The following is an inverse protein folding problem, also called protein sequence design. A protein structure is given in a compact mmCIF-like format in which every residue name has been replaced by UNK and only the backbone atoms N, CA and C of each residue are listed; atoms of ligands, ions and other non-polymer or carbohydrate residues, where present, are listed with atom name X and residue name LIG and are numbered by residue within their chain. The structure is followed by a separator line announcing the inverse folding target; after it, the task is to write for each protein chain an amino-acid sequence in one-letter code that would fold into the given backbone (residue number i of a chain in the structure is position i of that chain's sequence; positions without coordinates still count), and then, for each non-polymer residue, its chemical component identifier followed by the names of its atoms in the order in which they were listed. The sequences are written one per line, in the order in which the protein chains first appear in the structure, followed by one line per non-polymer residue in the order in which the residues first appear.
data_IF_790359799063
#
_entry.id   IF_790359799063
#
_cell.length_a   1.000
_cell.length_b   1.000
_cell.length_c   1.000
_cell.angle_alpha   90.00
_cell.angle_beta   90.00
_cell.angle_gamma   90.00
#
_symmetry.space_group_name_H-M   'P 1'
#
loop_
_entity.id
_entity.type
_entity.pdbx_description
1 polymer ?
#
# COMPACT_ATOMS: atom_id res chain seq x y z
N UNK A 1 -8.73 0.83 -12.61
CA UNK A 1 -7.28 1.63 -12.60
C UNK A 1 -6.74 0.87 -11.37
N UNK A 2 -6.12 0.80 -10.93
CA UNK A 2 -4.71 -0.33 -9.49
C UNK A 2 -4.96 0.84 -8.71
N UNK A 3 -5.55 0.22 -7.57
CA UNK A 3 -5.74 1.16 -6.27
C UNK A 3 -4.45 1.36 -5.07
N UNK A 4 -3.54 1.71 -6.02
CA UNK A 4 -2.45 2.08 -5.22
C UNK A 4 -2.21 2.96 -3.94
N UNK A 5 -2.83 3.84 -3.81
CA UNK A 5 -2.80 4.51 -2.42
C UNK A 5 -3.54 3.84 -1.92
N UNK A 6 -4.81 3.08 -2.24
CA UNK A 6 -5.29 2.41 -0.51
C UNK A 6 -5.22 0.77 -0.47
N UNK A 7 -4.37 0.55 -1.06
CA UNK A 7 -3.39 -1.02 -0.92
C UNK A 7 -1.88 -0.14 0.25
N UNK A 8 -1.64 1.02 -0.29
CA UNK A 8 -0.85 1.24 1.45
C UNK A 8 -1.52 1.77 2.55
N UNK A 9 -2.87 2.63 2.41
CA UNK A 9 -3.30 3.31 3.29
C UNK A 9 -3.15 1.76 4.17
N UNK A 10 -4.36 0.67 3.56
CA UNK A 10 -4.66 -0.23 4.19
C UNK A 10 -3.40 -1.42 5.08
N UNK A 11 -2.25 -1.16 4.07
CA UNK A 11 -1.17 -2.04 4.74
C UNK A 11 -0.59 -0.95 5.67
N UNK A 12 -0.44 0.38 5.70
CA UNK A 12 -0.03 0.76 7.16
C UNK A 12 -1.06 0.56 8.40
N UNK A 13 -2.29 0.52 8.13
CA UNK A 13 -3.69 0.32 9.04
C UNK A 13 -3.22 -1.72 9.68
N UNK A 14 -2.35 -2.14 9.09
CA UNK A 14 -1.75 -3.17 9.69
C UNK A 14 -2.63 -4.59 8.49
N UNK A 15 -2.99 -4.44 7.85
CA UNK A 15 -4.55 -5.06 7.26
C UNK A 15 -3.42 -6.04 6.41
N UNK A 16 -3.57 -7.21 7.04
CA UNK A 16 -3.01 -8.66 5.77
C UNK A 16 -3.35 -8.64 4.77
N UNK A 17 -2.00 -8.77 4.29
CA UNK A 17 -1.78 -8.46 2.29
C UNK A 17 -2.93 -9.45 1.46
N UNK A 18 -3.36 -10.63 2.63
CA UNK A 18 -4.68 -11.67 2.00
C UNK A 18 -6.02 -10.79 2.10
N UNK A 19 -6.25 -9.99 2.78
CA UNK A 19 -7.88 -9.22 3.21
C UNK A 19 -7.29 -7.69 2.26
N UNK A 20 -5.82 -7.55 2.32
CA UNK A 20 -5.91 -6.26 0.80
C UNK A 20 -6.30 -7.11 -0.43
N UNK A 21 -5.37 -7.93 -0.69
CA UNK A 21 -6.34 -8.31 -2.18
C UNK A 21 -7.92 -8.66 -2.26
N UNK A 22 -8.31 -8.86 -1.32
CA UNK A 22 -9.72 -9.33 -1.17
C UNK A 22 -10.12 -8.37 -1.61
N UNK A 23 -10.09 -6.89 -0.75
CA UNK A 23 -10.54 -5.63 -0.47
C UNK A 23 -10.60 -4.86 -1.90
N UNK A 24 -9.19 -5.25 -2.53
CA UNK A 24 -8.73 -4.57 -3.70
C UNK A 24 -9.29 -4.94 -5.15
N UNK A 25 -9.32 -6.29 -5.21
CA UNK A 25 -9.63 -7.23 -6.17
C UNK A 25 -8.49 -7.64 -6.96
N UNK A 26 -7.50 -8.15 -6.38
CA UNK A 26 -6.23 -8.23 -6.73
C UNK A 26 -5.37 -9.43 -6.52
N UNK A 27 -4.85 -9.76 -7.47
CA UNK A 27 -4.16 -10.71 -6.73
C UNK A 27 -2.92 -10.43 -5.59
N UNK A 28 -2.87 -11.49 -4.84
CA UNK A 28 -1.96 -11.21 -3.72
C UNK A 28 -0.23 -10.88 -3.99
N UNK A 29 0.01 -11.35 -5.07
CA UNK A 29 1.23 -11.04 -6.17
C UNK A 29 1.18 -9.84 -6.25
N UNK A 30 0.34 -9.48 -7.19
CA UNK A 30 0.21 -7.39 -7.45
C UNK A 30 0.32 -6.69 -5.85
N UNK A 31 -0.36 -7.63 -4.95
CA UNK A 31 -0.35 -6.12 -3.72
C UNK A 31 0.92 -6.62 -3.52
N UNK A 32 1.43 -6.89 -3.09
CA UNK A 32 2.92 -7.59 -2.85
C UNK A 32 4.05 -6.93 -3.55
N UNK A 33 4.15 -6.80 -4.67
CA UNK A 33 4.84 -6.04 -5.47
C UNK A 33 4.57 -4.39 -5.51
N UNK A 34 3.48 -4.34 -5.25
CA UNK A 34 3.34 -2.73 -4.92
C UNK A 34 3.66 -1.99 -3.96
N UNK A 35 4.10 -3.12 -2.55
CA UNK A 35 4.02 -2.50 -1.33
C UNK A 35 5.68 -2.54 -1.38
N UNK A 36 6.41 -3.62 -1.98
CA UNK A 36 7.64 -3.41 -2.03
C UNK A 36 8.14 -2.63 -2.95
N UNK A 37 7.66 -1.97 -4.04
CA UNK A 37 7.64 -1.20 -4.79
C UNK A 37 8.00 0.39 -4.33
N UNK A 38 7.19 0.73 -3.80
CA UNK A 38 6.88 2.10 -2.18
C UNK A 38 7.42 1.90 -1.63
N UNK A 39 8.19 0.57 -1.17
CA UNK A 39 9.17 0.71 0.15
C UNK A 39 10.41 1.03 -0.61
N UNK A 40 10.83 0.76 -1.43
CA UNK A 40 11.95 0.52 -2.82
C UNK A 40 12.12 1.97 -2.91
N UNK A 41 11.23 3.06 -3.16
CA UNK A 41 10.83 4.42 -3.73
C UNK A 41 10.71 5.53 -2.31
N UNK A 42 11.27 5.16 -1.32
CA UNK A 42 10.99 5.56 -0.04
C UNK A 42 9.72 6.36 -0.23
N UNK A 43 8.49 5.58 -0.43
CA UNK A 43 7.06 6.40 -0.71
C UNK A 43 6.59 5.92 0.29
N UNK A 44 6.52 6.28 1.60
CA UNK A 44 6.44 6.21 3.24
C UNK A 44 4.96 7.05 3.33
N UNK A 45 3.92 6.39 3.97
CA UNK A 45 2.74 6.63 4.31
C UNK A 45 2.83 7.51 5.62
N UNK A 46 1.64 8.28 6.09
CA UNK A 46 1.19 8.68 5.05
C UNK A 46 1.54 10.03 4.07
N UNK A 47 0.58 9.61 3.09
CA UNK A 47 1.12 10.07 1.50
C UNK A 47 0.44 11.67 1.58
N UNK A 48 0.50 12.01 2.80
CA UNK A 48 0.29 13.52 3.06
C UNK A 48 1.42 14.04 4.10
N UNK A 49 1.97 15.06 3.58
CA UNK A 49 3.04 15.73 3.92
C UNK A 49 3.73 15.46 5.33
N UNK A 50 4.83 14.54 5.32
CA UNK A 50 5.52 14.99 6.68
C UNK A 50 6.31 15.81 6.59
N UNK A 51 5.47 17.21 6.49
CA UNK A 51 6.20 18.30 7.08
C UNK A 51 5.87 18.60 9.00
N UNK A 52 7.07 17.87 8.97
CA UNK A 52 7.55 17.94 10.28
C UNK A 52 8.53 19.38 10.66
N UNK A 53 8.03 20.32 11.04
CA UNK A 53 8.94 21.25 11.35
C UNK A 53 10.19 21.56 12.32
#
# INVERSE_FOLDING_TARGET
MFPYRKILELYDDNVSLRSIAQIVQHSRQKVTEMIKTADRKEVSLPLGGRNDG
#
